data_IF_739631578235
#
_entry.id   IF_739631578235
#
_cell.length_a   1.000
_cell.length_b   1.000
_cell.length_c   1.000
_cell.angle_alpha   90.00
_cell.angle_beta   90.00
_cell.angle_gamma   90.00
#
_symmetry.space_group_name_H-M   'P 1'
#
loop_
_entity.id
_entity.type
_entity.pdbx_description
1 polymer ?
#
# COMPACT_ATOMS: atom_id res chain seq x y z
N UNK A 1 -26.46 0.55 -24.62
CA UNK A 1 -24.94 0.73 -25.04
C UNK A 1 -24.60 -0.85 -24.45
N UNK A 2 -23.89 -1.71 -25.70
CA UNK A 2 -23.47 -2.79 -25.60
C UNK A 2 -22.23 -2.66 -24.42
N UNK A 3 -21.95 -3.83 -23.77
CA UNK A 3 -20.62 -4.42 -23.10
C UNK A 3 -19.85 -4.93 -23.76
N UNK A 4 -18.33 -4.36 -23.81
CA UNK A 4 -17.61 -4.74 -24.60
C UNK A 4 -17.61 -6.44 -24.10
N UNK A 5 -17.43 -7.34 -25.22
CA UNK A 5 -16.97 -8.46 -24.62
C UNK A 5 -15.47 -8.67 -24.14
N UNK A 6 -15.60 -9.89 -23.15
CA UNK A 6 -14.15 -10.48 -22.41
C UNK A 6 -13.00 -10.08 -23.81
N UNK A 7 -13.47 -11.17 -24.79
CA UNK A 7 -12.48 -11.29 -25.80
C UNK A 7 -12.18 -9.89 -25.93
N UNK A 8 -12.93 -8.59 -26.35
CA UNK A 8 -11.98 -7.59 -27.23
C UNK A 8 -11.50 -7.05 -25.84
N UNK A 9 -11.75 -6.98 -24.62
CA UNK A 9 -10.93 -6.52 -23.85
C UNK A 9 -9.66 -7.30 -23.83
N UNK A 10 -9.30 -8.66 -23.99
CA UNK A 10 -8.57 -9.25 -23.67
C UNK A 10 -7.66 -9.10 -25.27
N UNK A 11 -7.97 -8.57 -25.90
CA UNK A 11 -6.84 -8.38 -26.90
C UNK A 11 -6.36 -6.69 -27.09
N UNK A 12 -6.90 -5.94 -26.44
CA UNK A 12 -6.30 -4.71 -25.64
C UNK A 12 -5.06 -4.61 -24.71
N UNK A 13 -5.08 -5.72 -23.91
CA UNK A 13 -4.11 -6.17 -23.15
C UNK A 13 -2.65 -6.70 -23.47
N UNK A 14 -2.89 -7.74 -24.42
CA UNK A 14 -1.97 -8.51 -25.24
C UNK A 14 -1.25 -7.60 -26.47
N UNK A 15 -1.22 -6.62 -26.47
CA UNK A 15 -0.91 -5.34 -27.34
C UNK A 15 0.09 -4.71 -26.22
N UNK A 16 -0.28 -5.13 -25.17
CA UNK A 16 0.69 -3.59 -24.32
C UNK A 16 2.14 -4.52 -23.16
N UNK A 17 2.72 -5.64 -24.00
CA UNK A 17 4.08 -6.12 -23.91
C UNK A 17 3.94 -7.83 -23.05
N UNK A 18 3.09 -7.93 -22.40
CA UNK A 18 2.70 -9.06 -21.79
C UNK A 18 2.31 -10.50 -22.22
N UNK A 19 3.41 -10.47 -23.40
CA UNK A 19 3.08 -11.97 -24.30
C UNK A 19 3.78 -13.18 -23.77
N UNK A 20 2.91 -13.76 -22.79
CA UNK A 20 3.04 -15.47 -22.34
C UNK A 20 3.97 -15.36 -20.82
N UNK A 21 3.99 -14.07 -20.02
CA UNK A 21 3.87 -14.36 -18.37
C UNK A 21 2.52 -14.41 -17.69
N UNK A 22 2.91 -15.64 -17.22
CA UNK A 22 1.83 -16.15 -15.99
C UNK A 22 2.03 -14.82 -14.75
N UNK A 23 0.81 -14.47 -14.58
CA UNK A 23 1.15 -13.26 -13.26
C UNK A 23 0.22 -13.75 -12.59
N UNK A 24 1.06 -13.49 -11.04
CA UNK A 24 -0.16 -13.19 -9.61
C UNK A 24 -0.70 -12.28 -9.25
N UNK A 25 -1.95 -12.12 -9.73
CA UNK A 25 -2.86 -10.34 -9.43
C UNK A 25 -3.37 -10.42 -7.66
N UNK A 26 -3.33 -9.59 -7.19
CA UNK A 26 -3.53 -9.04 -5.78
C UNK A 26 -4.85 -7.81 -6.27
N UNK A 27 -6.21 -8.40 -6.12
CA UNK A 27 -7.17 -7.23 -6.39
C UNK A 27 -8.04 -6.72 -4.58
N UNK A 28 -6.97 -5.45 -4.37
CA UNK A 28 -7.78 -4.94 -3.15
C UNK A 28 -9.16 -4.11 -3.59
N UNK A 29 -10.09 -4.67 -3.40
CA UNK A 29 -11.42 -3.89 -3.48
C UNK A 29 -11.91 -3.16 -2.42
N UNK A 30 -12.56 -2.00 -2.27
CA UNK A 30 -13.01 -1.21 -1.53
C UNK A 30 -14.40 -0.57 -1.63
N UNK A 31 -15.25 -1.53 -1.66
CA UNK A 31 -16.29 -1.15 -1.71
C UNK A 31 -17.87 -2.09 -0.84
N UNK A 32 -18.44 -1.24 -0.59
CA UNK A 32 -19.70 -2.34 0.43
C UNK A 32 -20.88 -2.98 -0.59
N UNK A 33 -20.83 -2.19 -1.66
CA UNK A 33 -22.27 -3.14 -2.35
C UNK A 33 -21.65 -4.13 -3.68
N UNK A 34 -22.05 -5.22 -3.28
CA UNK A 34 -20.76 -6.35 -4.52
C UNK A 34 -21.66 -5.83 -6.32
N UNK A 35 -23.13 -5.10 -6.08
CA UNK A 35 -23.43 -5.28 -7.76
C UNK A 35 -23.32 -3.42 -7.82
N UNK A 36 -22.56 -3.03 -7.40
CA UNK A 36 -22.26 -1.46 -7.78
C UNK A 36 -21.63 -2.15 -8.93
N UNK A 37 -21.02 -0.58 -9.55
CA UNK A 37 -20.50 -0.25 -10.52
C UNK A 37 -19.07 -0.92 -10.65
N UNK A 38 -18.39 -0.55 -9.28
CA UNK A 38 -17.25 -1.03 -8.84
C UNK A 38 -16.94 -2.58 -8.81
N UNK A 39 -18.18 -3.49 -7.68
CA UNK A 39 -17.98 -4.58 -8.07
C UNK A 39 -18.85 -5.29 -9.32
N UNK A 40 -18.65 -4.83 -10.53
CA UNK A 40 -19.03 -5.07 -11.46
C UNK A 40 -17.93 -4.97 -12.44
N UNK A 41 -16.79 -3.72 -12.35
CA UNK A 41 -15.89 -3.66 -12.79
C UNK A 41 -14.66 -4.98 -12.14
N UNK A 42 -14.87 -5.21 -11.01
CA UNK A 42 -13.62 -6.05 -10.24
C UNK A 42 -14.25 -7.27 -10.94
N UNK A 43 -15.57 -7.34 -11.09
CA UNK A 43 -15.88 -9.21 -11.54
C UNK A 43 -15.58 -9.48 -13.36
N UNK A 44 -16.01 -8.34 -13.62
CA UNK A 44 -15.44 -8.20 -15.31
C UNK A 44 -13.92 -8.70 -15.22
N UNK A 45 -12.90 -7.72 -14.23
CA UNK A 45 -11.52 -7.93 -14.54
C UNK A 45 -11.10 -9.32 -13.86
N UNK A 46 -11.63 -9.68 -13.21
CA UNK A 46 -11.41 -11.05 -12.37
C UNK A 46 -11.51 -12.05 -13.36
N UNK A 47 -12.63 -11.98 -14.10
CA UNK A 47 -12.72 -12.99 -15.15
C UNK A 47 -11.54 -12.44 -16.30
N UNK A 48 -11.55 -11.34 -16.66
CA UNK A 48 -10.66 -11.38 -18.03
C UNK A 48 -9.35 -12.23 -17.54
N UNK A 49 -8.55 -11.65 -16.28
CA UNK A 49 -7.37 -11.84 -15.85
C UNK A 49 -6.78 -13.71 -15.88
N UNK A 50 -8.70 -14.40 -15.26
CA UNK A 50 -8.36 -15.95 -15.17
C UNK A 50 -8.54 -16.58 -16.60
N UNK A 51 -9.34 -15.91 -17.54
CA UNK A 51 -9.12 -15.79 -19.17
C UNK A 51 -7.77 -16.13 -19.51
N UNK A 52 -7.09 -15.33 -19.35
CA UNK A 52 -5.78 -14.94 -20.21
C UNK A 52 -4.81 -15.88 -18.96
N UNK A 53 -4.91 -16.91 -18.39
CA UNK A 53 -4.34 -17.72 -17.70
C UNK A 53 -3.58 -16.88 -16.45
N UNK A 54 -3.75 -16.22 -15.72
CA UNK A 54 -3.25 -15.49 -14.48
C UNK A 54 -3.89 -16.01 -13.39
N UNK A 55 -3.24 -15.69 -12.41
CA UNK A 55 -4.03 -16.30 -11.16
C UNK A 55 -4.53 -15.20 -9.96
N UNK A 56 -5.34 -14.81 -9.47
CA UNK A 56 -6.51 -13.76 -8.67
C UNK A 56 -6.81 -14.28 -7.46
N UNK A 57 -6.09 -13.55 -6.53
CA UNK A 57 -6.39 -13.07 -5.47
C UNK A 57 -7.09 -12.29 -4.96
N UNK A 58 -8.09 -11.70 -3.74
CA UNK A 58 -8.77 -10.63 -3.64
C UNK A 58 -8.81 -10.30 -2.16
N UNK A 59 -8.44 -8.69 -2.14
CA UNK A 59 -8.77 -8.45 -0.44
C UNK A 59 -10.47 -7.87 -0.55
N UNK A 60 -11.54 -8.17 -0.10
CA UNK A 60 -12.37 -7.26 -0.43
C UNK A 60 -12.15 -6.95 1.63
N UNK A 61 -11.88 -5.62 0.95
CA UNK A 61 -11.85 -5.11 2.93
C UNK A 61 -13.05 -4.86 3.57
N UNK A 62 -14.13 -4.69 2.82
CA UNK A 62 -15.89 -4.52 3.36
C UNK A 62 -16.06 -5.55 3.84
N UNK A 63 -16.21 -7.08 2.62
CA UNK A 63 -16.23 -8.33 3.21
C UNK A 63 -15.51 -8.55 4.22
N UNK A 64 -14.02 -8.57 4.31
CA UNK A 64 -13.78 -9.22 5.69
C UNK A 64 -13.26 -7.83 6.87
N UNK A 65 -14.17 -7.07 7.09
CA UNK A 65 -14.26 -6.05 8.00
C UNK A 65 -13.06 -5.67 8.23
N UNK A 66 -12.44 -5.72 7.53
CA UNK A 66 -11.03 -4.77 7.65
C UNK A 66 -10.73 -3.22 8.49
N UNK A 67 -9.63 -3.55 9.54
CA UNK A 67 -10.15 -2.66 10.64
C UNK A 67 -9.32 -1.68 10.16
N UNK A 68 -9.44 -0.47 9.82
CA UNK A 68 -8.69 0.82 9.43
C UNK A 68 -8.15 1.31 10.15
N UNK A 69 -8.36 1.60 11.60
CA UNK A 69 -7.47 2.41 12.25
C UNK A 69 -6.20 1.71 12.79
N UNK A 70 -5.27 2.43 12.89
CA UNK A 70 -3.89 2.48 13.17
C UNK A 70 -3.71 3.00 14.69
N UNK A 71 -3.69 1.61 15.42
CA UNK A 71 -4.24 2.25 17.30
C UNK A 71 -2.81 1.51 18.10
N UNK A 72 -2.65 1.96 18.99
CA UNK A 72 -2.44 0.95 20.20
C UNK A 72 -2.79 -0.20 20.76
N UNK A 73 -3.50 -0.26 20.74
CA UNK A 73 -4.46 -1.70 20.80
C UNK A 73 -4.18 -2.95 20.15
N UNK A 74 -3.48 -2.49 18.94
CA UNK A 74 -3.04 -3.77 17.93
C UNK A 74 -1.47 -4.14 18.09
N UNK A 75 -0.89 -2.99 18.99
CA UNK A 75 0.62 -4.14 19.15
C UNK A 75 0.11 -5.21 19.80
N UNK A 76 0.98 -6.40 19.40
CA UNK A 76 0.68 -7.41 20.34
C UNK A 76 2.11 -7.39 20.93
N UNK A 77 2.21 -7.11 22.12
CA UNK A 77 3.16 -7.44 22.94
C UNK A 77 3.50 -6.44 24.21
N UNK A 78 4.74 -6.08 24.79
CA UNK A 78 5.09 -5.06 25.30
C UNK A 78 5.81 -4.02 24.52
N UNK A 79 5.04 -2.43 24.62
CA UNK A 79 5.12 -1.51 24.18
C UNK A 79 6.36 -0.50 24.41
N UNK A 80 7.17 -0.51 23.30
CA UNK A 80 8.60 -0.08 23.40
C UNK A 80 8.70 1.33 24.85
N UNK A 81 7.74 2.44 24.26
CA UNK A 81 7.87 3.46 24.85
C UNK A 81 6.26 3.79 25.71
N UNK A 82 5.68 3.52 26.64
CA UNK A 82 4.57 3.23 26.93
C UNK A 82 3.82 4.60 27.68
N UNK A 83 4.63 5.96 28.12
CA UNK A 83 4.71 6.68 28.07
C UNK A 83 4.97 7.98 27.20
N UNK A 84 5.05 7.32 25.89
CA UNK A 84 5.12 8.17 24.51
C UNK A 84 5.36 7.11 23.48
N UNK A 85 3.67 6.69 23.14
CA UNK A 85 3.24 6.23 22.15
C UNK A 85 3.91 6.23 20.21
N UNK A 86 4.81 6.17 19.57
CA UNK A 86 4.64 6.08 18.17
C UNK A 86 4.59 5.04 17.62
N UNK A 87 3.36 5.38 16.96
CA UNK A 87 2.83 3.86 16.39
C UNK A 87 3.93 3.29 14.83
N UNK A 88 4.48 4.43 14.19
CA UNK A 88 5.51 3.46 13.21
C UNK A 88 7.11 2.62 13.76
N UNK A 89 7.66 3.58 15.11
CA UNK A 89 8.49 3.06 15.83
C UNK A 89 7.82 1.36 16.31
N UNK A 90 6.97 1.54 16.73
CA UNK A 90 6.09 0.39 17.66
C UNK A 90 5.76 -0.90 16.14
N UNK A 91 5.14 -0.34 15.28
CA UNK A 91 5.06 -1.28 14.32
C UNK A 91 5.98 -2.13 13.75
N UNK A 92 6.89 -1.07 13.59
CA UNK A 92 8.39 -1.81 12.83
C UNK A 92 8.99 -2.28 13.98
N UNK A 93 9.09 -2.32 15.36
CA UNK A 93 9.23 -3.11 16.26
C UNK A 93 8.64 -4.62 16.25
N UNK A 94 7.18 -4.58 15.86
CA UNK A 94 6.40 -5.77 15.95
C UNK A 94 7.05 -6.65 14.59
N UNK A 95 7.16 -6.01 13.34
CA UNK A 95 7.45 -6.29 12.26
C UNK A 95 8.91 -6.86 11.99
N UNK A 96 9.97 -6.47 12.85
CA UNK A 96 11.00 -7.12 12.84
C UNK A 96 11.19 -8.26 13.76
N UNK A 97 10.19 -8.39 14.73
CA UNK A 97 10.09 -9.70 15.73
C UNK A 97 9.07 -10.52 15.40
N UNK A 98 8.30 -10.26 14.50
CA UNK A 98 6.93 -11.38 13.66
C UNK A 98 5.96 -11.38 14.65
N UNK A 99 6.02 -10.12 15.31
CA UNK A 99 4.42 -9.81 16.11
C UNK A 99 3.82 -9.57 15.51
N UNK A 100 3.12 -8.57 14.41
CA UNK A 100 2.10 -8.12 13.57
C UNK A 100 1.37 -8.62 14.03
N UNK A 101 -0.51 -7.73 13.85
CA UNK A 101 -1.36 -8.07 13.44
C UNK A 101 -1.60 -9.58 12.47
N UNK A 102 -2.18 -10.63 13.08
CA UNK A 102 -2.60 -11.45 11.63
C UNK A 102 -3.05 -11.18 10.54
N UNK A 103 -4.12 -10.16 10.51
CA UNK A 103 -4.63 -9.36 9.75
C UNK A 103 -3.62 -8.27 8.63
N UNK A 104 -2.81 -7.91 9.22
CA UNK A 104 -2.13 -7.56 8.51
C UNK A 104 -0.78 -8.27 7.99
N UNK A 105 -0.39 -9.37 8.64
CA UNK A 105 0.53 -9.97 8.34
C UNK A 105 -0.13 -10.90 7.01
N UNK A 106 -1.00 -11.03 7.04
CA UNK A 106 -2.31 -11.73 5.52
C UNK A 106 -2.00 -10.80 3.94
N UNK A 107 -2.00 -10.07 4.54
CA UNK A 107 -2.01 -8.86 3.58
C UNK A 107 -1.16 -8.91 2.63
N UNK A 108 0.16 -8.58 3.72
CA UNK A 108 1.59 -8.58 3.78
C UNK A 108 2.43 -10.00 2.40
N UNK A 109 1.51 -10.94 3.43
CA UNK A 109 1.83 -12.63 2.42
C UNK A 109 1.13 -12.31 0.87
N UNK A 110 0.14 -11.82 0.73
CA UNK A 110 -0.89 -11.31 -0.40
C UNK A 110 -0.12 -10.40 -1.70
N UNK A 111 1.10 -9.80 -0.49
CA UNK A 111 1.56 -8.20 -1.69
C UNK A 111 2.83 -9.05 -1.99
N UNK A 112 3.65 -10.02 -1.11
CA UNK A 112 4.48 -10.61 -1.14
C UNK A 112 4.68 -12.07 -2.83
N UNK A 113 3.08 -12.30 -2.98
CA UNK A 113 2.86 -12.96 -4.01
C UNK A 113 2.47 -12.76 -5.25
N UNK A 114 2.45 -11.18 -5.06
CA UNK A 114 1.84 -10.89 -5.73
C UNK A 114 2.89 -10.19 -7.35
N UNK A 115 2.59 -10.33 -8.46
CA UNK A 115 3.54 -9.66 -9.49
C UNK A 115 2.95 -8.48 -9.38
N UNK A 116 1.34 -8.15 -9.85
CA UNK A 116 0.21 -7.09 -9.98
C UNK A 116 -0.18 -6.57 -8.81
N UNK A 117 -0.63 -5.61 -8.52
CA UNK A 117 -1.91 -5.29 -7.75
C UNK A 117 -2.56 -4.00 -8.48
N UNK A 118 -4.02 -4.46 -7.95
CA UNK A 118 -5.29 -3.76 -8.97
C UNK A 118 -5.78 -3.21 -7.35
N UNK A 119 -5.88 -1.64 -7.38
CA UNK A 119 -6.95 -0.98 -6.60
C UNK A 119 -8.02 -0.72 -7.22
N UNK A 120 -9.53 -1.44 -6.36
CA UNK A 120 -10.68 -0.89 -7.26
C UNK A 120 -11.28 -0.48 -6.04
N UNK A 121 -12.02 0.44 -6.49
CA UNK A 121 -12.59 1.79 -5.01
C UNK A 121 -13.36 2.84 -5.99
N UNK A 122 -14.29 3.53 -5.20
CA UNK A 122 -15.14 4.42 -5.48
C UNK A 122 -14.13 5.87 -4.70
N UNK A 123 -13.77 7.09 -6.32
CA UNK A 123 -13.41 8.17 -5.42
C UNK A 123 -14.11 8.90 -3.93
N UNK A 124 -13.49 9.00 -2.97
CA UNK A 124 -14.45 9.62 -1.80
C UNK A 124 -13.05 10.95 -1.67
N UNK A 125 -13.81 11.99 -1.73
CA UNK A 125 -13.19 13.43 -1.44
C UNK A 125 -11.81 13.27 -2.17
N UNK A 126 -11.98 13.50 -3.31
CA UNK A 126 -10.65 13.38 -4.38
C UNK A 126 -9.60 12.49 -3.78
N UNK A 127 -9.91 11.17 -3.04
CA UNK A 127 -8.70 10.19 -2.31
C UNK A 127 -10.10 8.70 -1.97
N UNK A 128 -8.63 7.93 -2.20
CA UNK A 128 -9.19 6.79 -1.22
C UNK A 128 -10.33 6.90 -0.30
N UNK A 129 -11.44 5.95 -0.53
CA UNK A 129 -12.22 5.14 0.56
C UNK A 129 -11.45 4.74 2.09
N UNK A 130 -11.65 5.83 3.18
CA UNK A 130 -11.08 5.23 4.26
C UNK A 130 -10.47 4.18 4.80
N UNK A 131 -11.24 3.00 4.58
CA UNK A 131 -11.30 1.44 4.92
C UNK A 131 -9.72 1.59 3.76
N UNK A 132 -10.15 1.94 2.51
CA UNK A 132 -8.68 1.35 1.56
C UNK A 132 -7.19 2.14 2.02
N UNK A 133 -7.40 3.92 3.14
CA UNK A 133 -6.63 4.04 3.22
C UNK A 133 -6.10 3.67 4.69
N UNK A 134 -6.67 3.45 5.54
CA UNK A 134 -6.47 3.00 6.95
C UNK A 134 -5.19 1.34 6.43
N UNK A 135 -5.97 0.99 5.43
CA UNK A 135 -5.31 -0.44 4.40
C UNK A 135 -3.70 -0.30 4.41
N UNK A 136 -3.65 0.84 3.49
CA UNK A 136 -2.34 1.75 3.23
C UNK A 136 -1.40 1.74 4.80
N UNK A 137 -2.06 2.43 5.49
CA UNK A 137 -1.24 3.22 6.98
C UNK A 137 -0.80 1.79 7.57
N UNK A 138 -1.75 0.55 7.70
CA UNK A 138 -1.24 -0.49 8.42
C UNK A 138 -0.81 -1.45 7.74
N UNK A 139 -0.70 -2.19 6.62
CA UNK A 139 -0.24 -2.83 5.75
C UNK A 139 1.17 -2.12 5.67
N UNK A 140 1.35 -1.15 4.73
CA UNK A 140 2.99 -0.82 4.58
C UNK A 140 3.73 -0.58 5.63
N UNK A 141 4.12 -1.25 6.50
CA UNK A 141 4.44 -0.94 7.77
C UNK A 141 6.44 -0.85 7.43
N UNK A 142 6.41 -0.12 8.06
CA UNK A 142 8.32 0.81 8.16
C UNK A 142 8.79 -0.60 8.39
N UNK A 143 9.79 -0.43 7.45
CA UNK A 143 10.67 -2.05 7.44
C UNK A 143 10.11 -3.02 6.30
N UNK A 144 9.01 -3.36 6.21
CA UNK A 144 8.03 -3.92 4.98
C UNK A 144 8.39 -3.02 4.03
N UNK A 145 7.63 -2.08 4.28
CA UNK A 145 7.29 -1.49 2.21
C UNK A 145 8.02 -0.44 2.17
N UNK A 146 8.63 0.20 2.99
CA UNK A 146 9.85 1.65 2.75
C UNK A 146 10.77 1.39 4.40
N UNK A 147 11.48 2.27 4.28
CA UNK A 147 12.68 2.38 4.66
C UNK A 147 12.73 3.82 5.16
N UNK A 148 13.55 4.96 5.96
CA UNK A 148 13.81 6.24 5.82
C UNK A 148 15.10 6.44 4.91
N UNK A 149 15.53 5.69 4.96
CA UNK A 149 16.99 5.62 3.90
C UNK A 149 16.63 4.89 2.22
N UNK A 150 15.59 4.34 2.57
CA UNK A 150 15.18 3.83 0.85
C UNK A 150 13.32 4.20 0.52
N UNK A 151 13.43 5.27 0.63
CA UNK A 151 11.94 5.67 -0.06
C UNK A 151 11.77 5.99 -1.59
N UNK A 152 10.48 5.92 -1.95
CA UNK A 152 10.42 6.10 -3.66
C UNK A 152 10.64 5.40 -4.17
N UNK A 153 11.36 5.56 -5.46
CA UNK A 153 12.04 4.42 -6.28
C UNK A 153 12.88 3.78 -5.83
N UNK A 154 13.22 4.11 -4.65
CA UNK A 154 14.21 2.52 -3.90
C UNK A 154 13.21 2.10 -2.33
N UNK A 155 11.83 2.01 -3.06
CA UNK A 155 10.77 1.39 -1.73
C UNK A 155 11.05 -0.13 -1.71
N UNK A 156 10.64 -1.00 -1.22
CA UNK A 156 11.07 -2.16 -0.69
C UNK A 156 9.71 -3.13 -1.03
N UNK A 157 8.91 -2.75 -1.95
CA UNK A 157 7.84 -3.26 -3.00
C UNK A 157 8.56 -3.75 -4.14
N UNK A 158 8.42 -4.83 -4.68
CA UNK A 158 8.89 -4.55 -6.07
C UNK A 158 7.64 -5.32 -6.91
N UNK A 159 6.23 -4.78 -6.26
CA UNK A 159 5.12 -4.77 -7.15
C UNK A 159 5.30 -3.96 -8.25
N UNK A 160 3.71 -4.52 -9.33
CA UNK A 160 3.79 -3.22 -10.31
C UNK A 160 2.12 -2.84 -9.55
N UNK A 161 1.93 -1.53 -9.60
CA UNK A 161 0.31 -1.07 -9.21
C UNK A 161 -0.36 -0.63 -10.20
N UNK A 162 -1.57 -0.94 -10.88
CA UNK A 162 -2.54 -0.06 -11.19
C UNK A 162 -3.74 0.38 -10.43
N UNK A 163 -4.45 0.98 -11.02
CA UNK A 163 -5.81 1.77 -10.71
C UNK A 163 -6.54 1.78 -12.00
N UNK A 164 -7.88 1.28 -11.40
CA UNK A 164 -8.78 1.16 -12.84
C UNK A 164 -9.45 2.41 -12.77
N UNK A 165 -9.37 3.33 -13.72
CA UNK A 165 -10.10 4.62 -13.42
C UNK A 165 -9.14 5.98 -14.20
N UNK A 166 -9.45 6.42 -14.87
CA UNK A 166 -8.98 7.75 -15.86
C UNK A 166 -8.43 8.52 -14.78
N UNK A 167 -7.09 7.94 -14.51
CA UNK A 167 -5.54 8.88 -14.56
C UNK A 167 -4.71 8.07 -14.46
N UNK A 168 -3.69 7.16 -15.26
CA UNK A 168 -2.67 6.86 -15.35
C UNK A 168 -1.93 7.21 -14.34
N UNK A 169 -0.80 6.30 -13.59
CA UNK A 169 0.55 6.76 -13.14
C UNK A 169 0.62 6.66 -11.46
N UNK A 170 0.93 5.07 -10.93
CA UNK A 170 0.59 5.24 -9.24
C UNK A 170 2.40 4.91 -9.29
N UNK A 171 3.07 5.74 -9.09
CA UNK A 171 4.06 5.94 -8.47
C UNK A 171 3.50 6.02 -6.97
N UNK A 172 3.67 4.61 -6.34
CA UNK A 172 2.68 4.59 -4.40
C UNK A 172 4.33 5.07 -3.79
N UNK A 173 4.01 6.21 -3.46
CA UNK A 173 5.20 6.78 -2.46
C UNK A 173 4.45 7.95 -1.49
N UNK A 174 3.54 7.60 -0.86
CA UNK A 174 2.92 8.66 -0.10
C UNK A 174 4.22 9.37 0.91
N UNK A 175 5.12 10.56 -0.06
CA UNK A 175 6.15 10.87 0.79
C UNK A 175 4.96 12.48 1.51
N UNK A 176 4.87 11.93 2.47
CA UNK A 176 4.25 13.24 3.97
C UNK A 176 4.95 12.83 5.15
N UNK A 177 6.34 13.66 4.92
CA UNK A 177 6.55 14.85 5.61
C UNK A 177 8.10 15.44 5.01
N UNK A 178 8.42 16.88 4.57
CA UNK A 178 8.35 17.99 5.49
C UNK A 178 7.33 19.00 4.65
N UNK A 179 6.25 20.23 5.32
CA UNK A 179 6.43 21.31 5.27
C UNK A 179 7.61 22.21 5.79
N UNK A 180 8.59 22.18 5.45
CA UNK A 180 9.30 23.57 5.20
C UNK A 180 10.42 23.66 4.68
N UNK A 181 10.76 24.64 3.71
CA UNK A 181 12.28 25.09 2.36
C UNK A 181 13.14 24.13 2.28
N UNK A 182 12.69 24.12 0.28
CA UNK A 182 13.68 24.15 -0.66
C UNK A 182 14.95 24.15 0.04
N UNK A 183 15.59 22.80 -0.59
CA UNK A 183 17.06 23.01 -1.13
C UNK A 183 16.95 21.14 -1.95
N UNK A 184 17.49 21.36 -2.88
CA UNK A 184 17.73 20.19 -4.00
C UNK A 184 18.42 18.98 -3.20
N UNK A 185 19.16 17.69 -3.29
CA UNK A 185 19.23 16.82 -3.03
C UNK A 185 20.35 16.76 -4.14
N UNK A 186 21.86 16.89 -3.08
CA UNK A 186 22.62 16.37 -3.73
C UNK A 186 23.81 16.63 -2.26
N UNK A 187 24.51 15.72 -2.27
CA UNK A 187 25.82 15.80 -1.73
C UNK A 187 25.89 15.50 -0.36
N UNK A 188 26.20 14.41 0.70
CA UNK A 188 27.31 14.45 1.51
C UNK A 188 26.71 13.71 3.03
N UNK A 189 26.77 12.32 2.92
CA UNK A 189 26.76 11.52 3.99
C UNK A 189 28.00 12.10 4.89
N UNK A 190 27.75 12.49 5.76
CA UNK A 190 28.71 13.01 7.21
C UNK A 190 28.68 11.66 8.14
N UNK A 191 29.89 11.22 8.57
CA UNK A 191 29.43 9.99 10.07
C UNK A 191 29.75 10.95 11.14
N UNK A 192 28.66 9.96 11.89
CA UNK A 192 28.91 10.23 13.10
C UNK A 192 29.67 10.02 14.47
N UNK A 193 30.59 11.69 14.52
CA UNK A 193 31.48 11.68 15.26
C UNK A 193 31.23 13.42 15.78
N UNK A 194 30.32 14.22 15.45
CA UNK A 194 29.88 15.63 16.37
C UNK A 194 28.55 15.67 16.77
N UNK A 195 28.53 15.07 18.11
CA UNK A 195 27.25 15.74 19.10
C UNK A 195 27.96 16.00 20.46
N UNK A 196 28.44 17.38 19.76
CA UNK A 196 29.09 18.08 21.48
C UNK A 196 27.90 19.14 21.70
N UNK A 197 27.33 19.24 22.50
CA UNK A 197 26.49 19.33 23.16
C UNK A 197 26.54 21.36 23.45
N UNK A 198 25.69 22.00 23.34
CA UNK A 198 25.57 23.36 23.70
C UNK A 198 24.32 23.61 24.59
N UNK A 199 24.57 23.90 25.91
CA UNK A 199 23.76 24.83 26.90
C UNK A 199 23.26 25.64 26.86
N UNK A 200 22.38 25.95 26.74
CA UNK A 200 21.53 27.62 26.59
C UNK A 200 20.01 27.81 27.12
N UNK A 201 19.98 28.09 28.06
CA UNK A 201 18.35 28.36 28.52
C UNK A 201 17.72 29.06 28.43
N UNK A 202 16.40 29.87 28.14
CA UNK A 202 15.80 30.90 27.79
C UNK A 202 14.25 30.65 29.20
N UNK A 203 14.83 31.40 30.18
CA UNK A 203 13.58 32.04 30.75
C UNK A 203 12.69 32.61 30.29
N UNK A 204 11.65 32.36 31.44
CA UNK A 204 10.24 33.15 31.34
C UNK A 204 9.18 33.02 30.58
#
# INVERSE_FOLDING_TARGET
MERPSAKDLIKGFESGGVKGKKLHVLFVYAHQEPKSFNGALKDVAVEVLRELGHTVEISDLYAQNFNPLCTRNEIKGEILNPNHFNYSQETQNTYKNSTLPEDIVSEQEKLNRADLVIFQFPMYWMSFPAILKGWFDRVFTLGYAFTLEAMCDEGLLKVQVLRSGNADVVKLLYCVTRHHRSHPCSDRILPASDMRSPQGGIQR
#
